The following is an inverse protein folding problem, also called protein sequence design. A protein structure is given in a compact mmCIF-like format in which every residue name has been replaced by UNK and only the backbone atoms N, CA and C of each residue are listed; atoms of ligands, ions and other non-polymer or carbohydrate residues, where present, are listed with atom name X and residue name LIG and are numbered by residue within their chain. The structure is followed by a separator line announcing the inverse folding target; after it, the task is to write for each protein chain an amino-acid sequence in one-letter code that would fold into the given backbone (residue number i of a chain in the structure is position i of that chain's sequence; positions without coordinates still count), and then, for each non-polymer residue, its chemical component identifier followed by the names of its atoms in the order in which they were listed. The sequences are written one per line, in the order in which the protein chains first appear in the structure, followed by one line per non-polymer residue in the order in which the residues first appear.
data_IF_431902446757
#
_entry.id   IF_431902446757
#
_cell.length_a   1.000
_cell.length_b   1.000
_cell.length_c   1.000
_cell.angle_alpha   90.00
_cell.angle_beta   90.00
_cell.angle_gamma   90.00
#
_symmetry.space_group_name_H-M   'P 1'
#
loop_
_entity.id
_entity.type
_entity.pdbx_description
1 polymer ?
#
# COMPACT_ATOMS: atom_id res chain seq x y z
N UNK A 1 8.88 -11.71 8.00
CA UNK A 1 7.90 -12.26 7.42
C UNK A 1 6.70 -11.24 6.79
N UNK A 2 6.56 -11.64 5.50
CA UNK A 2 5.62 -10.54 5.27
C UNK A 2 4.28 -11.21 4.92
N UNK A 3 3.09 -10.17 5.84
CA UNK A 3 1.56 -10.70 5.88
C UNK A 3 0.87 -9.77 4.95
N UNK A 4 0.23 -10.68 4.17
CA UNK A 4 -1.03 -9.80 2.90
C UNK A 4 -2.71 -10.04 3.46
N UNK A 5 -2.83 -8.79 4.30
CA UNK A 5 -4.42 -8.84 4.87
C UNK A 5 -5.30 -8.39 3.12
N UNK A 6 -6.28 -9.17 2.90
CA UNK A 6 -7.19 -8.93 1.85
C UNK A 6 -8.34 -8.10 2.44
N UNK A 7 -8.93 -7.15 2.11
CA UNK A 7 -10.20 -6.61 2.99
C UNK A 7 -11.00 -6.22 2.09
N UNK A 8 -11.95 -7.21 1.42
CA UNK A 8 -12.54 -7.50 0.56
C UNK A 8 -14.02 -7.16 1.09
N UNK A 9 -14.64 -5.97 1.17
CA UNK A 9 -16.14 -5.50 0.74
C UNK A 9 -17.02 -5.46 2.43
N UNK A 10 -15.95 -6.38 3.12
CA UNK A 10 -16.64 -6.24 4.56
C UNK A 10 -17.09 -5.30 5.63
N UNK A 11 -17.59 -4.42 4.99
CA UNK A 11 -17.88 -2.81 5.38
C UNK A 11 -18.71 -3.33 6.64
N UNK A 12 -19.05 -4.86 7.05
CA UNK A 12 -20.70 -4.85 7.97
C UNK A 12 -19.89 -4.78 9.03
N UNK A 13 -18.75 -5.03 9.61
CA UNK A 13 -18.03 -4.92 10.62
C UNK A 13 -16.79 -3.87 11.00
N UNK A 14 -17.61 -2.67 11.45
CA UNK A 14 -16.17 -1.51 11.94
C UNK A 14 -15.54 -1.96 12.45
N UNK A 15 -15.46 -2.52 13.64
CA UNK A 15 -14.75 -2.80 14.77
C UNK A 15 -13.38 -3.57 14.43
N UNK A 16 -13.76 -4.69 13.55
CA UNK A 16 -12.37 -5.58 12.73
C UNK A 16 -11.65 -4.55 11.40
N UNK A 17 -12.12 -3.49 10.69
CA UNK A 17 -11.22 -2.22 9.85
C UNK A 17 -10.49 -2.04 11.16
N UNK A 18 -11.01 -1.72 11.89
CA UNK A 18 -10.48 -0.43 12.89
C UNK A 18 -9.01 -1.61 13.61
N UNK A 19 -8.92 -2.31 13.58
CA UNK A 19 -7.98 -3.85 14.15
C UNK A 19 -6.99 -3.82 13.15
N UNK A 20 -7.49 -3.90 11.63
CA UNK A 20 -6.72 -3.82 10.43
C UNK A 20 -5.84 -2.56 10.48
N UNK A 21 -6.16 -1.94 10.76
CA UNK A 21 -5.77 -0.32 10.10
C UNK A 21 -4.77 -0.36 11.48
N UNK A 22 -5.47 -0.10 12.47
CA UNK A 22 -4.40 -0.51 13.92
C UNK A 22 -3.49 -1.20 13.81
N UNK A 23 -2.89 -2.79 13.32
CA UNK A 23 -1.93 -3.27 13.33
C UNK A 23 -1.47 -3.39 11.97
N UNK A 24 -1.98 -2.39 10.82
CA UNK A 24 -0.95 -2.77 9.69
C UNK A 24 -0.15 -2.19 9.51
N UNK A 25 1.33 -2.32 8.56
CA UNK A 25 2.35 -1.01 8.85
C UNK A 25 2.32 -0.80 7.82
N UNK A 26 1.42 -1.01 6.65
CA UNK A 26 1.50 -0.22 5.50
C UNK A 26 0.25 -0.69 4.38
N UNK A 27 0.04 0.58 3.93
CA UNK A 27 -1.49 0.84 2.99
C UNK A 27 -1.30 0.28 1.79
N UNK A 28 -2.08 -0.98 0.80
CA UNK A 28 -2.22 -0.45 -0.44
C UNK A 28 -3.43 -0.22 -0.74
N UNK A 29 -3.47 1.41 -1.76
CA UNK A 29 -4.96 1.67 -1.92
C UNK A 29 -5.45 1.39 -3.14
N UNK A 30 -6.04 0.34 -3.19
CA UNK A 30 -6.27 0.16 -4.60
C UNK A 30 -7.58 0.35 -5.18
N UNK A 31 -7.33 1.16 -6.40
CA UNK A 31 -8.73 1.65 -7.36
C UNK A 31 -9.07 0.73 -8.54
N UNK A 32 -10.14 0.79 -9.55
CA UNK A 32 -10.22 0.06 -10.52
C UNK A 32 -10.03 1.11 -11.80
N UNK A 33 -8.88 1.15 -12.86
CA UNK A 33 -8.97 2.68 -13.74
C UNK A 33 -10.65 2.58 -14.70
N UNK A 34 -11.37 1.37 -14.63
CA UNK A 34 -12.98 1.17 -15.57
C UNK A 34 -13.52 2.01 -14.49
N UNK A 35 -13.67 1.94 -13.12
CA UNK A 35 -15.03 2.66 -12.15
C UNK A 35 -14.19 3.82 -11.08
N UNK A 36 -14.96 5.09 -11.90
CA UNK A 36 -14.65 6.23 -11.14
C UNK A 36 -14.84 5.77 -9.74
N UNK A 37 -15.87 5.83 -8.85
CA UNK A 37 -16.31 5.40 -7.64
C UNK A 37 -15.61 5.01 -7.24
N UNK A 38 -14.56 3.98 -7.62
CA UNK A 38 -13.52 3.16 -6.43
C UNK A 38 -12.87 4.05 -6.22
N UNK A 39 -12.42 5.00 -7.25
CA UNK A 39 -11.08 6.57 -6.95
C UNK A 39 -11.85 7.48 -5.88
N UNK A 40 -12.89 7.49 -5.95
CA UNK A 40 -13.61 9.06 -5.02
C UNK A 40 -13.37 8.18 -3.56
N UNK A 41 -13.77 6.82 -3.50
CA UNK A 41 -13.44 6.06 -1.92
C UNK A 41 -12.61 6.31 -1.29
N UNK A 42 -11.09 5.99 -2.26
CA UNK A 42 -9.43 6.26 -1.48
C UNK A 42 -9.46 7.48 -0.75
N UNK A 43 -10.16 8.51 -1.02
CA UNK A 43 -10.15 9.42 0.11
C UNK A 43 -10.60 9.55 1.23
N UNK A 44 -11.78 8.56 1.17
CA UNK A 44 -12.19 8.20 2.74
C UNK A 44 -11.36 7.12 3.70
N UNK A 45 -11.03 6.34 2.66
CA UNK A 45 -10.48 5.25 2.77
C UNK A 45 -8.89 5.86 3.62
N UNK A 46 -8.42 6.88 3.15
CA UNK A 46 -6.71 7.47 3.47
C UNK A 46 -7.38 8.02 4.98
N UNK A 47 -8.64 8.91 5.06
CA UNK A 47 -8.94 9.80 5.92
C UNK A 47 -9.03 8.93 7.19
N UNK A 48 -9.71 7.68 6.91
CA UNK A 48 -9.90 6.63 8.34
C UNK A 48 -8.06 5.83 8.10
N UNK A 49 -7.34 5.65 7.73
CA UNK A 49 -6.45 5.43 8.43
C UNK A 49 -5.57 5.86 8.95
N UNK A 50 -5.67 7.48 8.54
CA UNK A 50 -4.61 8.72 9.00
C UNK A 50 -5.23 8.57 10.57
N UNK A 51 -6.83 8.43 11.17
CA UNK A 51 -6.90 8.44 12.28
C UNK A 51 -6.74 7.41 12.80
N UNK A 52 -6.86 6.38 12.76
CA UNK A 52 -6.66 5.10 13.39
C UNK A 52 -5.69 4.87 13.56
N UNK A 53 -3.92 5.54 12.77
CA UNK A 53 -2.61 5.33 12.94
C UNK A 53 -1.96 6.82 13.70
N UNK A 54 -3.21 8.16 13.87
CA UNK A 54 -2.79 8.79 14.86
C UNK A 54 -1.40 9.27 13.92
N UNK A 55 -1.43 9.52 12.63
CA UNK A 55 -0.08 10.22 11.92
C UNK A 55 -0.60 10.34 10.39
N UNK A 56 0.11 11.12 9.95
CA UNK A 56 0.19 11.82 8.50
C UNK A 56 1.08 10.70 7.92
N UNK A 57 2.03 10.31 8.87
CA UNK A 57 3.21 9.59 7.79
C UNK A 57 2.99 8.15 8.01
N UNK A 58 2.16 7.22 7.07
CA UNK A 58 1.93 6.44 7.09
C UNK A 58 2.40 5.59 5.89
N UNK A 59 2.97 5.04 5.80
CA UNK A 59 3.70 3.80 4.67
C UNK A 59 2.20 3.84 3.83
N UNK A 60 2.71 4.14 1.99
CA UNK A 60 1.77 4.00 1.51
C UNK A 60 1.27 3.90 0.24
N UNK A 61 0.91 3.15 -0.13
CA UNK A 61 0.58 3.16 -1.71
C UNK A 61 -0.58 3.43 -2.52
N UNK A 62 -0.62 4.04 -3.89
CA UNK A 62 -1.74 4.08 -4.50
C UNK A 62 -1.96 3.70 -5.77
N UNK A 63 -2.47 2.55 -6.14
CA UNK A 63 -2.66 1.64 -7.16
C UNK A 63 -3.97 1.93 -8.31
N UNK A 64 -3.67 2.07 -9.46
CA UNK A 64 -4.58 2.24 -10.44
C UNK A 64 -4.67 0.54 -11.19
N UNK A 65 -5.79 -0.05 -10.58
CA UNK A 65 -5.97 -1.60 -10.88
C UNK A 65 -6.62 -1.60 -12.30
N UNK A 66 -6.32 -3.01 -13.15
CA UNK A 66 -7.22 -3.36 -14.32
C UNK A 66 -6.68 -1.87 -15.60
N UNK A 67 -5.17 -2.07 -15.47
CA UNK A 67 -4.15 -1.12 -16.68
C UNK A 67 -4.21 -1.72 -18.11
N UNK A 68 -4.72 -3.07 -17.88
CA UNK A 68 -5.14 -4.43 -19.20
C UNK A 68 -6.24 -3.51 -19.68
N UNK A 69 -7.00 -2.90 -19.14
CA UNK A 69 -8.57 -2.60 -19.75
C UNK A 69 -8.25 -0.93 -20.69
N UNK A 70 -7.46 -0.57 -20.87
CA UNK A 70 -7.30 0.77 -21.74
C UNK A 70 -8.18 1.57 -22.44
N UNK A 71 -9.22 0.27 -22.74
CA UNK A 71 -10.45 0.64 -23.88
C UNK A 71 -11.68 1.20 -23.39
N UNK A 72 -11.53 0.54 -21.75
CA UNK A 72 -13.10 0.90 -20.70
C UNK A 72 -12.55 2.01 -19.55
N UNK A 73 -11.07 2.99 -19.56
CA UNK A 73 -10.60 3.87 -19.03
C UNK A 73 -11.05 4.55 -18.67
N UNK A 74 -11.84 4.87 -17.35
CA UNK A 74 -12.26 6.29 -17.15
C UNK A 74 -11.41 7.20 -16.08
N UNK A 75 -10.62 6.23 -15.50
CA UNK A 75 -9.87 7.11 -14.41
C UNK A 75 -8.39 7.28 -15.59
N UNK A 76 -7.90 8.42 -15.74
CA UNK A 76 -6.85 8.96 -16.33
C UNK A 76 -5.68 8.72 -15.43
N UNK A 77 -4.38 8.27 -15.86
CA UNK A 77 -3.21 8.18 -15.05
C UNK A 77 -2.67 9.48 -14.66
N UNK A 78 -3.54 10.59 -15.42
CA UNK A 78 -2.67 12.02 -14.66
C UNK A 78 -3.74 12.26 -13.19
N UNK A 79 -4.77 11.86 -13.78
CA UNK A 79 -5.60 11.52 -12.17
C UNK A 79 -5.15 11.23 -10.86
N UNK A 80 -4.60 10.07 -10.93
CA UNK A 80 -4.09 8.80 -9.96
C UNK A 80 -2.43 9.91 -9.81
N UNK A 81 -1.92 9.84 -10.46
CA UNK A 81 -0.33 10.96 -9.91
C UNK A 81 -0.71 12.03 -9.44
N UNK A 82 -1.75 12.88 -9.83
CA UNK A 82 -2.21 14.22 -8.93
C UNK A 82 -2.49 13.81 -7.38
N UNK A 83 -3.27 12.96 -7.56
CA UNK A 83 -3.86 12.45 -6.54
C UNK A 83 -2.64 12.02 -5.09
N UNK A 84 -1.59 11.08 -5.61
CA UNK A 84 -0.76 10.79 -4.92
C UNK A 84 -0.26 12.05 -5.00
N UNK A 85 0.20 12.84 -5.58
CA UNK A 85 0.94 14.10 -5.63
C UNK A 85 0.58 14.86 -4.48
N UNK A 86 -0.65 15.00 -4.09
CA UNK A 86 -1.99 15.68 -2.87
C UNK A 86 -1.41 15.37 -1.79
N UNK A 87 -1.29 13.67 -2.18
CA UNK A 87 -0.76 12.54 -0.43
C UNK A 87 0.36 12.91 -0.18
N UNK A 88 0.92 14.01 0.03
CA UNK A 88 2.68 14.20 0.58
C UNK A 88 3.19 13.15 -0.24
N UNK A 89 3.54 13.59 -1.74
CA UNK A 89 3.72 12.44 -2.96
C UNK A 89 3.96 10.88 -2.77
N UNK A 90 2.76 10.51 -2.35
CA UNK A 90 2.57 9.22 -1.78
C UNK A 90 2.96 8.73 -3.03
N UNK A 91 3.57 7.28 -3.10
CA UNK A 91 4.14 6.33 -4.25
C UNK A 91 2.27 6.22 -5.22
N UNK A 92 2.43 6.04 -6.23
CA UNK A 92 1.64 5.65 -7.13
C UNK A 92 2.35 4.58 -8.06
N UNK A 93 1.45 4.25 -8.66
CA UNK A 93 1.75 2.39 -10.16
C UNK A 93 0.16 2.41 -10.25
N UNK A 94 0.51 2.04 -11.74
CA UNK A 94 -0.48 1.00 -12.38
C UNK A 94 -0.28 -0.13 -12.07
N UNK A 95 -1.60 -1.17 -12.41
CA UNK A 95 -1.01 -2.67 -11.81
C UNK A 95 -2.12 -3.48 -12.52
N UNK A 96 -1.92 -4.36 -13.73
CA UNK A 96 -3.09 -5.41 -13.89
C UNK A 96 -2.64 -6.65 -13.03
N UNK A 97 -3.44 -7.11 -12.21
CA UNK A 97 -3.77 -8.46 -11.46
C UNK A 97 -3.63 -9.70 -12.89
N UNK A 98 -4.15 -9.33 -13.97
CA UNK A 98 -4.77 -10.38 -15.06
C UNK A 98 -3.03 -10.73 -15.60
N UNK A 99 -2.64 -9.39 -16.20
CA UNK A 99 -1.63 -9.43 -17.16
C UNK A 99 -0.13 -9.56 -15.76
N UNK A 100 -0.12 -9.21 -14.96
CA UNK A 100 0.74 -9.46 -13.50
C UNK A 100 1.76 -8.39 -13.98
N UNK A 101 1.25 -7.35 -14.10
CA UNK A 101 1.99 -6.29 -14.43
C UNK A 101 2.00 -5.17 -13.27
N UNK A 102 3.02 -4.71 -12.47
CA UNK A 102 3.48 -3.95 -11.20
C UNK A 102 3.04 -4.76 -10.24
N UNK A 103 2.39 -6.25 -9.94
CA UNK A 103 2.09 -7.05 -8.99
C UNK A 103 3.13 -6.38 -7.52
N UNK A 104 4.34 -6.95 -7.67
CA UNK A 104 5.22 -7.12 -7.06
C UNK A 104 5.79 -6.21 -6.95
N UNK A 105 6.24 -5.36 -7.41
CA UNK A 105 6.47 -3.95 -7.53
C UNK A 105 5.76 -3.03 -6.38
N UNK A 106 4.45 -2.64 -6.24
CA UNK A 106 3.37 -2.29 -5.60
C UNK A 106 3.87 -3.41 -3.73
N UNK A 107 4.66 -4.71 -3.81
CA UNK A 107 4.58 -4.86 -2.31
C UNK A 107 5.96 -4.62 -2.17
N UNK A 108 7.07 -4.65 -3.02
CA UNK A 108 8.25 -4.33 -2.81
C UNK A 108 8.56 -2.71 -2.38
N UNK A 109 7.88 -1.94 -3.25
CA UNK A 109 7.99 -0.31 -2.86
C UNK A 109 7.14 0.12 -1.20
N UNK A 110 5.97 -0.59 -0.95
CA UNK A 110 5.42 -0.41 0.53
C UNK A 110 6.37 -1.05 1.77
N UNK A 111 7.09 -2.47 1.34
CA UNK A 111 8.06 -2.55 2.19
C UNK A 111 9.31 -1.87 2.45
N UNK A 112 9.97 -1.33 1.52
CA UNK A 112 10.74 -0.46 1.40
C UNK A 112 10.75 0.93 2.51
N UNK A 113 9.44 1.17 1.94
CA UNK A 113 8.86 2.55 3.01
C UNK A 113 8.76 1.94 4.32
N UNK A 114 8.53 1.15 4.46
CA UNK A 114 8.19 0.52 6.27
C UNK A 114 9.76 -0.08 6.93
N UNK A 115 10.70 -0.21 5.87
CA UNK A 115 11.79 -0.66 6.86
C UNK A 115 12.55 0.77 7.04
N UNK A 116 11.84 1.63 6.29
CA UNK A 116 13.04 3.23 6.21
C UNK A 116 12.53 3.60 7.46
N UNK A 117 10.78 3.68 7.84
CA UNK A 117 10.36 3.79 8.86
C UNK A 117 10.51 3.44 10.45
N UNK A 118 10.86 2.39 10.23
CA UNK A 118 11.13 0.92 11.61
C UNK A 118 12.40 0.36 10.63
N UNK A 119 13.74 0.61 10.92
CA UNK A 119 14.77 0.39 10.53
C UNK A 119 15.20 -1.48 11.59
N UNK A 120 15.12 -2.20 10.67
CA UNK A 120 15.01 -3.71 11.41
C UNK A 120 16.30 -3.64 11.84
N UNK A 121 16.62 -3.91 13.39
CA UNK A 121 18.13 -4.02 13.93
C UNK A 121 18.83 -5.03 13.14
N UNK A 122 19.72 -5.01 12.14
CA UNK A 122 20.34 -6.07 11.79
C UNK A 122 21.31 -6.53 12.77
N UNK A 123 20.95 -7.90 13.29
CA UNK A 123 21.43 -8.56 14.41
C UNK A 123 23.09 -9.02 14.02
N UNK A 124 23.87 -8.28 14.64
CA UNK A 124 25.39 -7.94 14.09
C UNK A 124 25.74 -9.83 13.96
N UNK A 125 26.32 -10.06 12.78
CA UNK A 125 27.09 -10.72 12.64
C UNK A 125 27.59 -11.88 14.06
N UNK A 126 27.56 -12.62 14.87
CA UNK A 126 28.63 -13.26 15.73
C UNK A 126 29.65 -13.44 15.41
N UNK A 127 31.11 -12.68 15.41
CA UNK A 127 31.99 -13.31 15.61
C UNK A 127 31.90 -14.50 15.84
N UNK A 128 32.29 -15.82 15.15
CA UNK A 128 32.66 -16.90 15.51
C UNK A 128 34.27 -16.88 16.08
N UNK A 129 34.22 -16.41 17.49
CA UNK A 129 35.87 -16.81 18.22
C UNK A 129 36.18 -17.85 17.62
N UNK A 130 37.41 -18.08 16.55
CA UNK A 130 37.99 -19.49 16.17
C UNK A 130 39.21 -19.56 17.37
N UNK A 131 39.44 -19.90 18.57
CA UNK A 131 40.56 -20.63 19.06
C UNK A 131 41.31 -21.65 18.57
N UNK A 132 42.45 -21.23 17.65
CA UNK A 132 43.19 -22.61 17.51
C UNK A 132 44.37 -22.72 18.67
N UNK A 133 44.21 -23.71 19.52
CA UNK A 133 45.03 -24.25 20.10
C UNK A 133 45.88 -25.45 19.41
#
# INVERSE_FOLDING_TARGET
MLEILDTAGTEQFTAMRDLYMKNGQGFALVYSITAQSTFNDLQDLREQILRVKDTEDVPMILVGNKCDLEDERVVGKEQGQNLARQWCNCAFLESSAKSKINVNEIFYDLVRQINRKTPVEKKKPKKKSCLLL
#
